data_IF_117616531336
#
_entry.id   IF_117616531336
#
_cell.length_a   1.000
_cell.length_b   1.000
_cell.length_c   1.000
_cell.angle_alpha   90.00
_cell.angle_beta   90.00
_cell.angle_gamma   90.00
#
_symmetry.space_group_name_H-M   'P 1'
#
loop_
_entity.id
_entity.type
_entity.pdbx_description
1 polymer ?
#
# COMPACT_ATOMS: atom_id res chain seq x y z
N UNK A 1 -4.21 3.74 19.26
CA UNK A 1 -4.07 4.12 17.38
C UNK A 1 -2.67 3.10 17.53
N UNK A 2 -1.85 3.64 17.82
CA UNK A 2 -0.45 3.14 17.49
C UNK A 2 -0.27 1.40 17.58
N UNK A 3 -0.54 1.05 18.16
CA UNK A 3 -1.04 -0.36 18.09
C UNK A 3 -1.52 -1.28 17.52
N UNK A 4 -2.42 -0.65 16.81
CA UNK A 4 -3.41 -0.91 15.35
C UNK A 4 -2.88 -0.97 14.14
N UNK A 5 -2.15 0.69 14.11
CA UNK A 5 -1.54 0.81 13.23
C UNK A 5 -0.42 -0.28 13.17
N UNK A 6 0.65 -0.22 14.08
CA UNK A 6 1.60 -0.88 13.76
C UNK A 6 1.37 -2.91 13.36
N UNK A 7 0.01 -3.02 14.26
CA UNK A 7 -0.03 -4.68 13.48
C UNK A 7 -0.53 -4.81 12.28
N UNK A 8 -0.84 -3.85 11.63
CA UNK A 8 -1.04 -3.85 10.61
C UNK A 8 -0.20 -3.08 9.63
N UNK A 9 1.26 -3.64 10.21
CA UNK A 9 2.22 -2.83 9.38
C UNK A 9 2.12 -1.99 8.82
N UNK A 10 1.19 -0.42 9.00
CA UNK A 10 1.42 0.85 9.00
C UNK A 10 0.47 0.82 7.51
N UNK A 11 -0.58 -0.10 6.76
CA UNK A 11 -1.30 0.05 5.71
C UNK A 11 -2.35 0.62 6.17
N UNK A 12 -2.72 0.48 7.29
CA UNK A 12 -4.34 0.48 7.58
C UNK A 12 -4.53 2.29 7.47
N UNK A 13 -5.13 2.82 6.94
CA UNK A 13 -5.66 4.65 7.09
C UNK A 13 -6.80 4.20 8.34
N UNK A 14 -7.26 5.26 8.50
CA UNK A 14 -8.48 6.14 9.34
C UNK A 14 -9.66 5.34 9.30
N UNK A 15 -9.87 4.78 7.93
CA UNK A 15 -10.80 3.81 7.64
C UNK A 15 -11.56 2.66 8.74
N UNK A 16 -9.85 1.99 8.10
CA UNK A 16 -9.70 0.50 8.25
C UNK A 16 -9.15 0.61 9.80
N UNK A 17 -8.78 1.31 10.62
CA UNK A 17 -8.31 1.33 12.53
C UNK A 17 -9.71 1.53 12.80
N UNK A 18 -10.42 2.62 12.33
CA UNK A 18 -11.90 2.70 13.10
C UNK A 18 -12.44 1.15 13.09
N UNK A 19 -12.56 0.19 11.77
CA UNK A 19 -13.08 -0.80 12.14
C UNK A 19 -12.59 -1.93 12.61
N UNK A 20 -10.72 -2.36 12.76
CA UNK A 20 -10.50 -2.91 13.58
C UNK A 20 -10.85 -2.52 15.06
N UNK A 21 -11.03 -1.08 15.26
CA UNK A 21 -11.43 -0.84 16.67
C UNK A 21 -12.56 -0.78 16.92
N UNK A 22 -14.04 -1.22 15.87
CA UNK A 22 -15.19 -1.25 16.36
C UNK A 22 -15.02 -2.93 16.39
N UNK A 23 -14.29 -3.67 15.72
CA UNK A 23 -14.48 -5.16 15.94
C UNK A 23 -14.06 -5.50 17.28
N UNK A 24 -12.89 -4.95 17.98
CA UNK A 24 -12.25 -4.66 19.63
C UNK A 24 -13.72 -4.19 20.26
N UNK A 25 -14.86 -3.72 20.30
CA UNK A 25 -15.96 -3.28 20.79
C UNK A 25 -15.64 -1.54 20.96
N UNK A 26 -14.53 -0.93 20.36
CA UNK A 26 -14.09 0.28 21.31
C UNK A 26 -14.91 1.24 19.97
N UNK A 27 -15.72 2.12 20.11
CA UNK A 27 -17.08 2.95 19.52
C UNK A 27 -15.45 4.48 19.25
N UNK A 28 -15.65 4.25 17.72
CA UNK A 28 -14.19 5.74 17.58
C UNK A 28 -15.46 6.20 16.38
N UNK A 29 -15.32 7.75 16.64
CA UNK A 29 -16.10 8.75 15.01
C UNK A 29 -14.62 8.83 14.55
N UNK A 30 -14.85 8.68 13.00
CA UNK A 30 -13.81 8.87 11.94
C UNK A 30 -13.02 10.29 12.48
N UNK A 31 -13.35 11.18 12.68
CA UNK A 31 -13.21 12.57 12.91
C UNK A 31 -11.81 12.29 13.39
N UNK A 32 -12.36 11.79 15.03
CA UNK A 32 -11.19 11.52 16.33
C UNK A 32 -10.48 10.50 15.73
N UNK A 33 -10.63 9.34 15.28
CA UNK A 33 -9.09 8.59 14.38
C UNK A 33 -8.27 9.65 13.48
N UNK A 34 -8.66 10.12 12.63
CA UNK A 34 -8.14 10.88 11.68
C UNK A 34 -7.04 12.21 12.69
N UNK A 35 -7.60 12.63 13.70
CA UNK A 35 -6.93 13.66 14.69
C UNK A 35 -5.98 13.20 15.19
N UNK A 36 -6.56 12.17 15.66
CA UNK A 36 -5.28 10.94 17.02
C UNK A 36 -4.18 10.55 15.62
N UNK A 37 -4.43 10.15 14.17
CA UNK A 37 -3.42 9.67 13.67
C UNK A 37 -2.37 10.54 13.10
N UNK A 38 -3.04 11.73 12.98
CA UNK A 38 -2.33 12.99 12.55
C UNK A 38 -1.81 13.79 13.57
N UNK A 39 -2.13 13.82 14.87
CA UNK A 39 -1.27 14.37 15.98
C UNK A 39 -0.09 13.11 16.71
N UNK A 40 -0.66 11.82 16.41
CA UNK A 40 0.66 10.84 16.39
C UNK A 40 1.86 10.77 14.91
N UNK A 41 1.47 11.57 13.92
CA UNK A 41 2.08 11.35 12.83
C UNK A 41 1.64 9.75 12.06
N UNK A 42 0.94 9.08 12.39
CA UNK A 42 0.85 7.96 11.47
C UNK A 42 0.34 8.60 10.52
N UNK A 43 0.81 8.19 9.16
CA UNK A 43 0.31 8.20 7.99
C UNK A 43 0.35 6.45 7.03
N UNK A 44 -0.80 6.42 6.47
CA UNK A 44 -0.43 4.86 5.62
C UNK A 44 0.25 4.77 4.48
N UNK A 45 0.79 3.58 4.88
CA UNK A 45 1.49 3.84 3.63
C UNK A 45 1.00 2.41 2.21
N UNK A 46 0.87 2.93 1.27
CA UNK A 46 0.57 2.12 -0.10
C UNK A 46 1.95 1.27 -0.57
N UNK A 47 1.20 0.01 -1.06
CA UNK A 47 2.24 -1.49 -1.38
C UNK A 47 2.37 -0.20 -2.67
N UNK A 48 3.85 -1.03 -3.19
CA UNK A 48 4.03 -0.34 -4.82
C UNK A 48 3.09 -1.07 -5.60
N UNK A 49 2.84 -0.63 -6.73
CA UNK A 49 2.09 -1.77 -7.34
C UNK A 49 3.23 -2.92 -8.56
N UNK A 50 2.59 -3.51 -8.27
CA UNK A 50 2.94 -5.04 -8.49
C UNK A 50 3.38 -4.59 -10.47
N UNK A 51 5.37 -4.51 -10.42
CA UNK A 51 5.67 -4.70 -11.70
C UNK A 51 6.28 -6.28 -11.84
N UNK A 52 5.88 -6.68 -13.25
CA UNK A 52 6.51 -8.19 -13.49
C UNK A 52 7.59 -7.76 -14.21
N UNK A 53 8.84 -8.72 -13.96
CA UNK A 53 9.94 -8.63 -14.15
C UNK A 53 9.12 -9.64 -15.91
N UNK A 54 8.71 -9.07 -16.67
CA UNK A 54 9.16 -9.79 -17.97
C UNK A 54 10.31 -9.97 -18.22
N UNK A 55 10.62 -11.47 -19.04
CA UNK A 55 11.57 -11.86 -19.72
C UNK A 55 12.12 -11.86 -20.23
N UNK A 56 13.61 -10.80 -21.11
CA UNK A 56 14.47 -10.52 -21.71
C UNK A 56 14.56 -11.01 -23.10
N UNK A 57 12.89 -11.19 -23.67
CA UNK A 57 13.28 -11.93 -25.00
C UNK A 57 14.09 -11.08 -26.52
N UNK A 58 15.12 -10.86 -26.26
CA UNK A 58 16.59 -10.58 -26.99
C UNK A 58 16.42 -11.42 -28.41
N UNK A 59 14.90 -11.03 -28.95
CA UNK A 59 14.78 -12.08 -30.32
C UNK A 59 15.25 -10.87 -31.32
N UNK A 60 16.87 -11.34 -31.62
CA UNK A 60 17.56 -11.21 -32.79
C UNK A 60 16.83 -11.23 -33.67
N UNK A 61 16.30 -10.05 -34.89
CA UNK A 61 16.05 -10.24 -36.25
C UNK A 61 17.15 -10.76 -37.14
N UNK A 62 17.27 -12.23 -37.45
CA UNK A 62 17.53 -12.34 -38.40
C UNK A 62 16.81 -12.17 -39.96
N UNK A 63 17.80 -11.01 -40.78
CA UNK A 63 17.69 -10.85 -41.87
C UNK A 63 18.57 -9.64 -41.85
N UNK A 64 20.14 -9.91 -42.51
CA UNK A 64 21.03 -9.15 -42.87
C UNK A 64 21.18 -9.25 -44.27
N UNK A 65 20.21 -9.52 -45.14
CA UNK A 65 20.01 -9.01 -46.42
C UNK A 65 20.22 -7.94 -47.03
N UNK A 66 21.96 -7.95 -47.05
CA UNK A 66 22.99 -7.24 -48.12
C UNK A 66 22.55 -7.36 -49.38
N UNK A 67 21.70 -6.78 -50.25
CA UNK A 67 22.00 -6.58 -51.71
C UNK A 67 21.82 -4.98 -51.89
N UNK A 68 23.45 -4.31 -51.93
CA UNK A 68 23.36 -3.38 -53.20
C UNK A 68 24.61 -3.50 -52.92
#
# INVERSE_FOLDING_TARGET
>A
MRIEFIRNFKRYGSRRIKESLKQKGIKIGRRKVVKIMRKEGLRAIQPPKFVPRTTDSRQYPAYQLRIC
#
